data_IF_871769985078
#
_entry.id   IF_871769985078
#
_cell.length_a   1.000
_cell.length_b   1.000
_cell.length_c   1.000
_cell.angle_alpha   90.00
_cell.angle_beta   90.00
_cell.angle_gamma   90.00
#
_symmetry.space_group_name_H-M   'P 1'
#
loop_
_entity.id
_entity.type
_entity.pdbx_description
1 polymer ?
#
# COMPACT_ATOMS: atom_id res chain seq x y z
N UNK A 1 -6.63 11.86 -1.18
CA UNK A 1 -5.32 10.88 -1.69
C UNK A 1 -5.38 9.50 -0.94
N UNK A 2 -4.50 8.62 -1.84
CA UNK A 2 -4.53 7.05 -1.30
C UNK A 2 -3.29 6.25 -1.01
N UNK A 3 -2.72 5.63 0.07
CA UNK A 3 -2.25 4.72 0.03
C UNK A 3 -2.86 3.74 -0.37
N UNK A 4 -1.51 2.39 -1.16
CA UNK A 4 -2.16 1.56 -1.58
C UNK A 4 -1.69 0.33 -0.53
N UNK A 5 -2.51 -0.43 -0.31
CA UNK A 5 -2.10 -1.79 0.10
C UNK A 5 -1.76 -2.85 -0.98
N UNK A 6 -0.42 -3.59 -0.70
CA UNK A 6 0.31 -4.26 -1.30
C UNK A 6 -0.37 -5.14 -2.50
N UNK A 7 -1.23 -6.12 -1.65
CA UNK A 7 -2.50 -6.79 -2.94
C UNK A 7 -3.56 -5.75 -3.94
N UNK A 8 -3.71 -4.34 -3.30
CA UNK A 8 -4.30 -3.68 -4.64
C UNK A 8 -3.29 -3.60 -5.70
N UNK A 9 -2.30 -3.20 -5.61
CA UNK A 9 -1.28 -2.88 -6.63
C UNK A 9 -0.75 -4.63 -7.41
N UNK A 10 -1.23 -5.66 -6.71
CA UNK A 10 -1.24 -7.07 -7.36
C UNK A 10 -2.42 -6.78 -8.49
N UNK A 11 -3.49 -6.21 -7.95
CA UNK A 11 -4.84 -6.45 -8.48
C UNK A 11 -4.85 -5.68 -9.67
N UNK A 12 -4.49 -4.41 -9.24
CA UNK A 12 -4.39 -3.52 -10.34
C UNK A 12 -2.80 -3.93 -11.30
N UNK A 13 -1.99 -4.38 -11.29
CA UNK A 13 -1.23 -5.11 -12.28
C UNK A 13 -1.72 -6.58 -12.48
N UNK A 14 -2.46 -6.96 -12.87
CA UNK A 14 -3.13 -8.14 -12.90
C UNK A 14 -4.36 -8.18 -13.54
N UNK A 15 -4.92 -6.86 -13.86
CA UNK A 15 -5.91 -6.41 -14.90
C UNK A 15 -7.25 -6.04 -13.99
N UNK A 16 -7.40 -6.21 -12.58
CA UNK A 16 -9.13 -6.09 -12.09
C UNK A 16 -9.61 -4.84 -12.64
N UNK A 17 -10.32 -4.60 -12.91
CA UNK A 17 -11.35 -3.69 -13.69
C UNK A 17 -11.58 -2.54 -12.57
N UNK A 18 -11.89 -3.43 -11.51
CA UNK A 18 -12.05 -1.90 -10.11
C UNK A 18 -11.24 -1.59 -10.05
N UNK A 19 -10.21 -1.87 -9.55
CA UNK A 19 -8.93 -1.67 -8.83
C UNK A 19 -8.11 -0.76 -9.95
N UNK A 20 -8.35 -1.06 -11.11
CA UNK A 20 -7.44 -0.06 -12.38
C UNK A 20 -8.32 0.99 -12.45
N UNK A 21 -9.97 0.99 -12.42
CA UNK A 21 -11.00 2.04 -12.77
C UNK A 21 -10.47 3.09 -11.34
N UNK A 22 -10.46 2.38 -9.72
CA UNK A 22 -9.89 4.02 -8.77
C UNK A 22 -8.70 4.41 -9.10
N UNK A 23 -7.82 3.36 -9.09
CA UNK A 23 -6.62 3.86 -9.34
C UNK A 23 -6.18 4.54 -10.65
N UNK A 24 -6.37 4.49 -11.70
CA UNK A 24 -5.90 5.04 -12.70
C UNK A 24 -7.03 6.66 -12.54
N UNK A 25 -8.02 6.84 -11.81
CA UNK A 25 -8.55 8.05 -11.62
C UNK A 25 -7.95 8.56 -10.98
N UNK A 26 -7.45 7.98 -9.75
CA UNK A 26 -6.79 8.91 -8.70
C UNK A 26 -5.34 9.40 -9.37
N UNK A 27 -4.66 8.72 -10.08
CA UNK A 27 -3.47 8.77 -11.08
C UNK A 27 -3.47 10.31 -12.16
N UNK A 28 -4.78 10.50 -12.44
CA UNK A 28 -5.17 11.67 -13.33
C UNK A 28 -5.65 12.98 -12.52
N UNK A 29 -5.36 12.82 -10.86
CA UNK A 29 -5.31 13.99 -10.05
C UNK A 29 -4.06 14.39 -9.42
N UNK A 30 -3.88 15.56 -9.26
CA UNK A 30 -2.58 16.22 -8.93
C UNK A 30 -1.86 16.20 -7.95
N UNK A 31 -2.74 14.77 -6.95
CA UNK A 31 -2.24 14.29 -5.46
C UNK A 31 -1.66 13.12 -5.55
N UNK A 32 -0.68 12.80 -5.05
CA UNK A 32 0.34 11.84 -4.81
C UNK A 32 -0.97 10.36 -4.35
N UNK A 33 -0.12 9.24 -4.92
CA UNK A 33 -0.63 8.22 -5.19
C UNK A 33 0.12 7.16 -3.92
N UNK A 34 0.34 7.11 -2.84
CA UNK A 34 1.59 6.48 -2.06
C UNK A 34 1.41 5.21 -2.10
N UNK A 35 2.63 4.86 -1.71
CA UNK A 35 3.21 3.14 -1.44
C UNK A 35 4.11 3.17 -0.20
N UNK A 36 3.90 2.25 0.55
CA UNK A 36 5.08 2.23 1.64
C UNK A 36 6.15 1.33 0.78
N UNK A 37 7.39 1.69 1.28
CA UNK A 37 8.56 1.01 0.93
C UNK A 37 8.60 -0.66 1.30
N UNK A 38 8.01 -1.10 2.34
CA UNK A 38 7.85 -2.52 2.57
C UNK A 38 6.76 -3.32 0.83
N UNK A 39 5.81 -2.39 0.60
CA UNK A 39 5.16 -2.86 -0.08
C UNK A 39 6.21 -3.38 -1.58
N UNK A 40 7.41 -1.96 -1.83
CA UNK A 40 8.08 -2.20 -2.88
C UNK A 40 8.68 -3.85 -2.71
N UNK A 41 9.53 -4.02 -1.36
CA UNK A 41 10.02 -5.41 -1.17
C UNK A 41 9.04 -6.47 -1.10
N UNK A 42 7.83 -6.46 -0.76
CA UNK A 42 7.10 -7.45 -1.16
C UNK A 42 6.47 -8.05 -2.32
N UNK A 43 6.64 -6.80 -2.91
CA UNK A 43 6.10 -7.10 -4.83
C UNK A 43 7.23 -8.02 -5.31
N UNK A 44 8.53 -7.11 -4.79
CA UNK A 44 10.05 -7.60 -5.71
C UNK A 44 10.44 -8.91 -5.19
N UNK A 45 9.81 -9.70 -3.95
CA UNK A 45 10.32 -10.69 -3.50
C UNK A 45 9.99 -12.04 -3.89
N UNK A 46 8.85 -12.57 -4.98
CA UNK A 46 8.45 -13.52 -5.51
C UNK A 46 9.41 -14.16 -6.10
N UNK A 47 9.59 -15.92 -5.65
CA UNK A 47 10.94 -16.52 -6.30
C UNK A 47 10.99 -16.63 -7.48
N UNK A 48 9.85 -16.62 -8.24
CA UNK A 48 9.69 -16.88 -9.97
C UNK A 48 9.31 -15.54 -10.53
N UNK A 49 9.61 -14.47 -10.04
CA UNK A 49 9.53 -13.32 -10.55
C UNK A 49 10.11 -13.14 -12.02
N UNK A 50 9.40 -13.00 -13.10
CA UNK A 50 9.81 -12.49 -14.20
C UNK A 50 10.45 -11.46 -14.79
N UNK A 51 11.39 -11.14 -15.63
CA UNK A 51 11.78 -10.11 -15.63
C UNK A 51 10.60 -9.00 -16.17
N UNK A 52 10.35 -9.40 -17.17
CA UNK A 52 8.66 -8.71 -17.44
C UNK A 52 7.93 -8.05 -16.14
N UNK A 53 7.90 -9.08 -15.25
CA UNK A 53 7.07 -8.57 -14.04
C UNK A 53 7.81 -7.49 -13.19
N UNK A 54 8.88 -7.95 -13.02
CA UNK A 54 9.58 -6.73 -12.78
C UNK A 54 9.92 -5.45 -12.99
N UNK A 55 9.82 -5.40 -14.71
CA UNK A 55 9.78 -4.42 -15.30
C UNK A 55 8.39 -3.46 -14.96
N UNK A 56 7.36 -4.44 -15.20
CA UNK A 56 6.05 -3.99 -14.79
C UNK A 56 5.54 -3.23 -13.57
N UNK A 57 6.10 -3.66 -12.84
CA UNK A 57 6.35 -3.54 -11.32
C UNK A 57 6.92 -2.05 -10.73
N UNK A 58 7.84 -2.31 -11.32
CA UNK A 58 8.90 -0.91 -11.51
C UNK A 58 8.71 0.47 -12.61
N UNK A 59 8.01 0.13 -13.44
CA UNK A 59 7.34 0.87 -13.83
C UNK A 59 5.65 1.59 -13.12
N UNK A 60 4.78 0.59 -12.63
CA UNK A 60 3.95 1.30 -12.24
C UNK A 60 4.85 2.39 -10.88
N UNK A 61 5.59 1.37 -9.54
CA UNK A 61 6.08 2.34 -8.71
C UNK A 61 6.74 3.76 -9.36
N UNK A 62 7.22 3.64 -10.19
CA UNK A 62 7.55 5.35 -10.70
C UNK A 62 6.85 6.04 -10.56
N UNK A 63 5.54 5.54 -10.67
CA UNK A 63 4.11 7.02 -10.96
C UNK A 63 4.08 6.95 -9.46
N UNK A 64 4.16 6.28 -8.72
CA UNK A 64 3.74 6.40 -7.13
C UNK A 64 4.68 7.22 -6.38
N UNK A 65 4.14 7.60 -5.21
CA UNK A 65 5.23 8.21 -4.09
C UNK A 65 5.48 7.28 -3.32
N UNK A 66 6.74 7.18 -3.31
CA UNK A 66 7.46 5.88 -2.13
C UNK A 66 7.52 6.61 -0.81
N UNK A 67 7.08 5.62 0.21
CA UNK A 67 7.61 6.38 1.26
C UNK A 67 8.31 5.35 2.32
N UNK A 68 9.22 6.03 2.69
CA UNK A 68 10.33 5.08 3.67
C UNK A 68 9.80 4.60 4.76
N UNK A 69 10.21 3.50 5.12
CA UNK A 69 9.82 3.01 6.48
C UNK A 69 11.27 3.41 7.21
N UNK A 70 11.46 4.88 7.80
CA UNK A 70 12.17 5.00 8.79
C UNK A 70 11.95 4.57 10.07
N UNK A 71 12.65 5.17 11.19
CA UNK A 71 12.47 5.43 12.28
C UNK A 71 11.31 5.12 13.12
N UNK A 72 10.74 6.44 12.60
CA UNK A 72 9.05 6.77 12.90
C UNK A 72 8.13 6.19 12.57
N UNK A 73 8.63 6.00 11.43
CA UNK A 73 7.02 5.24 11.22
C UNK A 73 6.76 3.51 11.60
N UNK A 74 8.91 2.59 11.94
CA UNK A 74 9.39 1.62 12.19
C UNK A 74 8.58 1.35 13.92
N UNK A 75 8.55 2.72 14.30
CA UNK A 75 8.34 2.94 15.93
C UNK A 75 6.41 2.86 16.18
N UNK A 76 6.21 3.32 14.80
CA UNK A 76 4.82 3.48 15.28
C UNK A 76 3.88 1.89 14.56
N UNK A 77 4.85 1.88 13.12
CA UNK A 77 4.56 0.39 13.28
C UNK A 77 4.20 -0.84 14.16
N UNK A 78 5.67 -0.98 14.86
CA UNK A 78 5.66 -2.03 15.98
C UNK A 78 4.20 -1.38 16.76
N UNK A 79 4.03 -0.43 17.38
CA UNK A 79 2.87 0.19 18.26
C UNK A 79 1.47 -0.39 17.49
N UNK A 80 1.16 -0.25 16.53
CA UNK A 80 -0.41 -0.64 15.67
C UNK A 80 -0.56 -2.40 15.80
N UNK A 81 1.21 -2.67 15.70
CA UNK A 81 0.80 -4.62 15.46
C UNK A 81 0.89 -5.23 16.51
N UNK A 82 1.41 -4.75 18.20
CA UNK A 82 1.06 -4.64 19.48
C UNK A 82 -0.42 -4.63 19.58
N UNK A 83 -1.06 -3.56 18.87
CA UNK A 83 -2.40 -2.89 20.22
C UNK A 83 -3.71 -4.03 18.99
N UNK A 84 -3.09 -4.07 17.87
CA UNK A 84 -4.37 -4.85 17.12
C UNK A 84 -3.95 -5.89 16.57
N UNK A 85 -2.54 -6.47 16.78
CA UNK A 85 -2.19 -7.63 16.20
C UNK A 85 -2.11 -7.95 14.38
N UNK A 86 -1.72 -7.00 14.00
CA UNK A 86 -1.58 -6.76 12.90
C UNK A 86 -0.19 -7.59 12.21
N UNK A 87 0.20 -8.54 10.76
CA UNK A 87 1.42 -8.41 10.59
C UNK A 87 2.24 -7.55 10.50
N UNK A 88 3.45 -7.79 10.56
CA UNK A 88 4.40 -6.82 10.52
C UNK A 88 4.29 -5.78 9.16
N UNK A 89 4.14 -6.72 8.16
CA UNK A 89 3.88 -5.70 6.69
C UNK A 89 2.82 -4.43 6.90
N UNK A 90 1.58 -5.50 6.91
CA UNK A 90 0.28 -4.47 7.14
C UNK A 90 0.43 -3.26 8.31
N UNK A 91 1.07 -3.56 9.15
CA UNK A 91 0.98 -2.68 9.79
C UNK A 91 2.27 -1.54 9.80
N UNK A 92 3.44 -1.63 8.86
CA UNK A 92 4.08 -0.92 8.32
C UNK A 92 3.00 -0.12 7.83
N UNK A 93 2.45 -0.78 6.49
CA UNK A 93 1.45 -0.19 5.28
C UNK A 93 -0.03 1.04 6.52
N UNK A 94 -0.28 0.37 7.42
CA UNK A 94 -1.41 1.04 8.34
C UNK A 94 -0.73 2.76 9.13
N UNK A 95 0.68 2.14 9.38
CA UNK A 95 2.11 3.20 9.48
C UNK A 95 2.04 4.51 8.66
N UNK A 96 2.16 4.00 7.70
CA UNK A 96 2.45 4.63 6.34
C UNK A 96 0.53 5.87 5.97
N UNK A 97 0.02 5.14 6.18
CA UNK A 97 -1.13 5.87 5.43
C UNK A 97 -1.47 6.77 6.37
N UNK A 98 -1.26 6.49 8.04
CA UNK A 98 -1.79 7.14 9.18
C UNK A 98 -0.88 8.78 9.06
N UNK A 99 0.44 8.27 8.48
CA UNK A 99 2.14 9.46 8.41
C UNK A 99 1.58 10.05 6.96
N UNK A 100 1.27 9.57 5.87
CA UNK A 100 0.69 10.60 4.94
C UNK A 100 -1.04 11.18 5.27
N UNK A 101 -1.33 11.14 6.38
CA UNK A 101 -2.98 11.59 5.90
C UNK A 101 -3.75 11.13 4.61
N UNK A 102 -3.48 10.19 4.48
CA UNK A 102 -4.34 9.15 2.73
C UNK A 102 -5.49 8.61 3.59
N UNK A 103 -6.00 7.96 3.00
CA UNK A 103 -7.03 6.62 2.81
C UNK A 103 -6.21 5.33 2.16
N UNK A 104 -6.27 4.27 3.30
CA UNK A 104 -5.99 2.98 2.27
C UNK A 104 -6.84 2.67 1.83
N UNK A 105 -6.52 2.12 0.82
CA UNK A 105 -7.24 1.77 -0.40
C UNK A 105 -7.06 -0.24 -0.34
N UNK A 106 -7.31 -1.28 -0.06
CA UNK A 106 -7.62 -2.09 0.47
C UNK A 106 -8.77 -3.35 0.12
N UNK A 107 -8.67 -4.90 0.30
CA UNK A 107 -9.63 -5.59 0.13
C UNK A 107 -9.87 -6.11 1.64
N UNK A 108 -8.78 -5.82 2.35
CA UNK A 108 -8.86 -6.47 3.59
C UNK A 108 -9.48 -5.48 4.51
N UNK A 109 -10.80 -5.08 4.45
CA UNK A 109 -11.40 -3.91 5.93
C UNK A 109 -11.25 -4.81 6.55
N UNK A 110 -11.50 -5.99 6.90
CA UNK A 110 -11.90 -6.45 8.50
C UNK A 110 -10.41 -6.38 9.54
N UNK A 111 -9.13 -6.08 8.47
CA UNK A 111 -7.86 -6.14 9.86
C UNK A 111 -7.66 -4.86 9.90
N UNK A 112 -7.86 -3.73 8.97
CA UNK A 112 -7.43 -2.38 8.86
C UNK A 112 -8.76 -1.69 9.50
N UNK A 113 -9.51 -1.94 9.70
CA UNK A 113 -10.51 -0.75 10.10
C UNK A 113 -10.47 -0.71 11.19
N UNK A 114 -9.91 -1.95 12.17
CA UNK A 114 -9.76 -1.57 13.92
C UNK A 114 -8.63 -0.68 13.85
N UNK A 115 -8.12 -0.45 13.22
CA UNK A 115 -6.67 0.58 13.79
C UNK A 115 -7.12 2.17 13.88
N UNK A 116 -7.22 2.52 14.79
CA UNK A 116 -7.68 3.80 15.14
C UNK A 116 -6.88 5.17 14.37
N UNK A 117 -8.19 5.96 13.92
CA UNK A 117 -7.85 6.94 12.66
C UNK A 117 -7.62 6.49 11.74
N UNK A 118 -7.58 5.66 11.41
CA UNK A 118 -7.57 4.82 10.08
C UNK A 118 -7.88 5.14 9.01
N UNK A 119 -8.16 5.50 8.28
CA UNK A 119 -8.94 5.76 6.87
C UNK A 119 -9.24 4.43 5.79
N UNK A 120 -10.32 3.96 5.44
CA UNK A 120 -10.11 2.96 5.19
C UNK A 120 -11.26 2.94 3.77
N UNK A 121 -10.77 2.36 2.80
CA UNK A 121 -11.24 2.68 1.26
C UNK A 121 -11.27 0.94 1.08
N UNK A 122 -12.62 0.34 0.52
CA UNK A 122 -12.71 -0.67 -0.37
C UNK A 122 -12.64 -0.19 -1.91
N UNK A 123 -11.72 -1.40 -2.47
CA UNK A 123 -11.53 -1.24 -4.13
C UNK A 123 -11.81 -2.84 -4.39
#
# INVERSE_FOLDING_TARGET
MYTLDTNVVLYYLGGDQYVREVVDRALEQPLPLYVSAITVAELLRFPKLTPEEETNIKTFLSVCSIINVDAIVADRSGAIGRSYGLKLADSMIAATTLFTGSALLTRNIRDFRRVSGLIVQRV
#
